data_IF_008588010939
#
_entry.id   IF_008588010939
#
_cell.length_a   1.000
_cell.length_b   1.000
_cell.length_c   1.000
_cell.angle_alpha   90.00
_cell.angle_beta   90.00
_cell.angle_gamma   90.00
#
_symmetry.space_group_name_H-M   'P 1'
#
loop_
_entity.id
_entity.type
_entity.pdbx_description
1 polymer ?
#
# COMPACT_ATOMS: atom_id res chain seq x y z
N UNK A 1 22.47 -6.27 -2.45
CA UNK A 1 21.55 -5.88 -2.07
C UNK A 1 20.91 -4.64 -1.12
N UNK A 2 21.96 -4.79 0.51
CA UNK A 2 21.63 -3.26 1.66
C UNK A 2 22.72 -2.11 0.65
N UNK A 3 23.27 -2.43 0.01
CA UNK A 3 24.53 -1.24 -0.28
C UNK A 3 23.75 -0.78 -1.85
N UNK A 4 23.26 -1.81 -2.37
CA UNK A 4 22.38 -1.18 -3.88
C UNK A 4 21.04 -0.52 -3.51
N UNK A 5 20.27 -0.56 -2.63
CA UNK A 5 19.15 -0.12 -1.66
C UNK A 5 19.43 1.54 -1.78
N UNK A 6 20.36 1.51 -0.85
CA UNK A 6 21.12 2.73 -0.02
C UNK A 6 21.50 3.72 -0.83
N UNK A 7 21.97 2.92 -2.16
CA UNK A 7 22.59 3.96 -3.44
C UNK A 7 21.58 4.06 -4.20
N UNK A 8 20.22 3.58 -4.35
CA UNK A 8 19.31 4.04 -5.04
C UNK A 8 18.23 5.28 -4.53
N UNK A 9 18.29 4.54 -3.13
CA UNK A 9 17.42 5.76 -2.22
C UNK A 9 18.32 7.02 -2.29
N UNK A 10 19.67 7.03 -1.98
CA UNK A 10 20.67 8.23 -1.80
C UNK A 10 19.97 9.13 -3.70
N UNK A 11 20.43 8.06 -4.49
CA UNK A 11 19.79 9.08 -6.20
C UNK A 11 18.94 9.45 -6.47
N UNK A 12 17.68 8.92 -5.50
CA UNK A 12 16.02 8.90 -5.91
C UNK A 12 16.21 10.47 -5.22
N UNK A 13 16.47 10.44 -3.95
CA UNK A 13 16.02 11.49 -3.10
C UNK A 13 16.69 12.83 -3.58
N UNK A 14 17.67 13.21 -4.91
CA UNK A 14 17.91 14.00 -5.38
C UNK A 14 16.34 14.87 -6.74
N UNK A 15 15.24 13.90 -6.87
CA UNK A 15 14.12 13.72 -7.72
C UNK A 15 13.11 14.40 -6.64
N UNK A 16 11.91 15.04 -7.66
CA UNK A 16 10.63 15.35 -7.22
C UNK A 16 10.18 14.01 -6.54
N UNK A 17 8.76 14.22 -5.93
CA UNK A 17 7.92 13.05 -5.80
C UNK A 17 7.72 12.80 -7.01
N UNK A 18 6.99 13.17 -7.96
CA UNK A 18 6.55 13.14 -9.44
C UNK A 18 7.38 12.04 -10.29
N UNK A 19 8.79 13.00 -10.15
CA UNK A 19 9.97 12.03 -10.78
C UNK A 19 10.26 10.53 -10.04
N UNK A 20 10.39 10.17 -8.70
CA UNK A 20 10.09 9.60 -7.67
C UNK A 20 9.41 8.44 -8.39
N UNK A 21 7.80 9.00 -8.20
CA UNK A 21 6.73 7.87 -8.74
C UNK A 21 6.69 7.25 -9.67
N UNK A 22 7.00 8.36 -10.72
CA UNK A 22 7.26 7.82 -12.19
C UNK A 22 8.36 6.54 -12.33
N UNK A 23 9.84 7.10 -11.48
CA UNK A 23 10.22 6.16 -11.55
C UNK A 23 10.11 4.66 -11.07
N UNK A 24 9.81 5.05 -9.66
CA UNK A 24 9.47 3.55 -9.27
C UNK A 24 7.93 2.41 -10.21
N UNK A 25 7.45 3.14 -11.02
CA UNK A 25 6.32 2.76 -12.07
C UNK A 25 6.73 2.42 -12.87
N UNK A 26 8.00 2.46 -13.13
CA UNK A 26 8.72 2.61 -14.75
C UNK A 26 9.72 1.27 -14.44
N UNK A 27 10.47 1.49 -13.01
CA UNK A 27 11.76 0.35 -12.95
C UNK A 27 11.26 -1.18 -12.08
N UNK A 28 9.86 -0.82 -11.77
CA UNK A 28 9.00 -1.90 -10.58
C UNK A 28 7.63 -2.09 -11.10
N UNK A 29 7.45 -2.59 -12.57
CA UNK A 29 6.27 -2.51 -13.13
C UNK A 29 5.43 -3.86 -12.60
N UNK A 30 4.04 -3.52 -12.23
CA UNK A 30 3.53 -5.10 -11.67
C UNK A 30 3.65 -6.47 -12.45
N UNK A 31 3.99 -6.37 -13.40
CA UNK A 31 4.54 -7.42 -14.72
C UNK A 31 5.80 -8.22 -14.14
N UNK A 32 6.68 -7.36 -13.87
CA UNK A 32 8.12 -7.44 -13.03
C UNK A 32 8.32 -8.36 -12.25
N UNK A 33 9.09 -9.64 -12.29
CA UNK A 33 9.30 -10.02 -10.73
C UNK A 33 10.38 -9.28 -10.13
N UNK A 34 10.50 -8.36 -9.90
CA UNK A 34 11.30 -7.41 -9.14
C UNK A 34 10.58 -6.39 -8.37
N UNK A 35 8.90 -6.46 -8.46
CA UNK A 35 7.88 -5.49 -8.22
C UNK A 35 7.95 -4.99 -6.97
N UNK A 36 7.89 -6.34 -6.37
CA UNK A 36 8.28 -6.23 -4.71
C UNK A 36 9.65 -4.99 -4.37
N UNK A 37 10.16 -4.97 -4.87
CA UNK A 37 11.35 -3.97 -4.37
C UNK A 37 10.90 -2.36 -4.26
N UNK A 38 9.90 -2.32 -5.04
CA UNK A 38 8.76 -1.11 -5.01
C UNK A 38 8.71 -1.25 -3.19
N UNK A 39 7.88 -2.06 -2.68
CA UNK A 39 7.67 -1.51 -1.24
C UNK A 39 8.79 -1.77 -0.35
N UNK A 40 10.30 -1.91 -0.53
CA UNK A 40 11.38 -1.63 0.39
C UNK A 40 11.61 -0.31 -0.17
N UNK A 41 11.19 0.68 -1.16
CA UNK A 41 11.91 1.78 -1.32
C UNK A 41 10.52 2.92 -0.94
N UNK A 42 9.26 2.62 -1.29
CA UNK A 42 8.23 3.44 -0.92
C UNK A 42 8.19 3.84 0.54
N UNK A 43 8.44 3.18 1.52
CA UNK A 43 8.63 4.04 3.04
C UNK A 43 10.00 5.27 3.45
N UNK A 44 10.94 4.99 2.44
CA UNK A 44 11.86 5.73 2.29
C UNK A 44 11.87 7.42 2.29
N UNK A 45 10.38 7.32 1.78
CA UNK A 45 10.24 9.16 0.96
C UNK A 45 9.18 9.65 1.44
N UNK A 46 9.00 11.18 1.93
CA UNK A 46 7.42 11.35 1.98
C UNK A 46 7.38 11.75 1.04
N UNK A 47 5.46 11.41 0.71
CA UNK A 47 4.82 11.60 -0.98
C UNK A 47 3.96 12.51 -0.62
N UNK A 48 3.25 12.92 -1.61
CA UNK A 48 2.47 14.05 -2.27
C UNK A 48 1.31 13.59 -1.73
N UNK A 49 -0.59 13.84 -1.88
CA UNK A 49 -1.33 12.81 -2.16
C UNK A 49 -1.47 12.69 -3.40
N UNK A 50 -1.39 13.45 -4.07
CA UNK A 50 -1.22 12.60 -5.50
C UNK A 50 -0.31 11.71 -5.88
N UNK A 51 0.81 11.20 -5.76
CA UNK A 51 2.07 10.64 -5.53
C UNK A 51 1.19 8.99 -4.88
N UNK A 52 0.78 9.64 -3.43
CA UNK A 52 0.38 7.92 -2.34
C UNK A 52 -1.06 7.65 -3.36
N UNK A 53 -1.97 8.37 -3.99
CA UNK A 53 -2.76 7.93 -4.78
C UNK A 53 -2.39 7.45 -5.90
N UNK A 54 -1.52 7.63 -6.20
CA UNK A 54 -0.92 6.98 -8.09
C UNK A 54 -0.60 5.62 -7.15
N UNK A 55 0.74 5.70 -6.42
CA UNK A 55 1.54 3.89 -5.70
C UNK A 55 0.70 3.16 -5.00
N UNK A 56 -0.55 3.84 -4.17
CA UNK A 56 -1.81 2.98 -3.61
C UNK A 56 -2.33 2.24 -4.57
N UNK A 57 -2.53 3.22 -5.53
CA UNK A 57 -3.65 2.30 -7.08
C UNK A 57 -2.74 1.60 -7.80
N UNK A 58 -1.91 1.89 -8.01
CA UNK A 58 -0.98 0.93 -8.99
C UNK A 58 -0.53 -0.24 -8.75
N UNK A 59 -0.05 -0.33 -7.17
CA UNK A 59 0.55 -1.61 -6.57
C UNK A 59 -0.54 -2.25 -5.81
N UNK A 60 -1.74 -1.45 -5.43
CA UNK A 60 -2.40 -2.49 -4.63
C UNK A 60 -3.70 -3.00 -5.76
N UNK A 61 -3.30 -3.00 -7.58
CA UNK A 61 -4.25 -3.95 -8.15
C UNK A 61 -3.77 -5.18 -8.07
N UNK A 62 -2.41 -5.63 -7.38
CA UNK A 62 -1.69 -6.88 -7.44
C UNK A 62 -2.99 -7.68 -6.22
N UNK A 63 -3.50 -7.37 -5.76
CA UNK A 63 -4.10 -7.87 -4.38
C UNK A 63 -4.52 -9.32 -4.65
N UNK A 64 -5.17 -10.53 -3.74
CA UNK A 64 -3.91 -10.33 -2.32
C UNK A 64 -2.65 -10.47 -2.53
N UNK A 65 -2.12 -9.63 -1.63
CA UNK A 65 -0.57 -10.12 -1.35
C UNK A 65 -0.65 -11.30 -0.11
N UNK A 66 0.60 -12.60 0.13
CA UNK A 66 0.47 -13.34 1.00
C UNK A 66 0.98 -12.60 2.33
N UNK A 67 1.39 -11.37 2.41
CA UNK A 67 1.73 -11.04 3.78
C UNK A 67 1.32 -9.58 3.92
N UNK A 68 1.48 -9.28 5.11
CA UNK A 68 0.84 -7.97 5.59
C UNK A 68 1.75 -7.01 4.97
N UNK A 69 2.88 -7.15 5.08
CA UNK A 69 3.87 -6.42 4.36
C UNK A 69 3.87 -5.00 3.58
N UNK A 70 3.05 -5.44 2.69
CA UNK A 70 2.53 -4.60 1.49
C UNK A 70 1.36 -3.52 1.87
N UNK A 71 0.71 -4.00 2.65
CA UNK A 71 -0.31 -3.18 3.53
C UNK A 71 0.30 -2.34 3.95
N UNK A 72 1.00 -2.65 5.37
CA UNK A 72 2.06 -1.91 6.17
C UNK A 72 3.12 -0.92 5.82
N UNK A 73 3.37 -0.85 4.07
CA UNK A 73 4.18 -0.07 3.70
C UNK A 73 3.13 1.31 3.07
N UNK A 74 1.72 0.97 2.61
CA UNK A 74 1.08 2.14 2.33
C UNK A 74 0.68 2.66 3.55
N UNK A 75 0.14 2.39 4.88
CA UNK A 75 -0.45 2.67 6.51
C UNK A 75 0.81 3.62 6.75
N UNK A 76 2.12 3.28 6.47
CA UNK A 76 2.69 3.95 6.89
C UNK A 76 3.04 5.66 6.37
N UNK A 77 3.09 5.55 5.03
CA UNK A 77 3.06 6.85 4.38
C UNK A 77 1.84 7.54 3.74
N UNK A 78 0.42 7.04 4.12
CA UNK A 78 -0.50 7.43 3.96
C UNK A 78 -1.50 7.37 5.09
N UNK A 79 -2.57 8.43 5.51
CA UNK A 79 -4.13 8.44 6.49
C UNK A 79 -4.42 7.51 5.89
N UNK A 80 -5.09 6.78 6.78
CA UNK A 80 -6.31 5.22 7.19
C UNK A 80 -7.15 5.64 6.00
N UNK A 81 -7.78 6.90 6.24
CA UNK A 81 -8.95 7.15 5.55
C UNK A 81 -8.45 6.89 3.88
N UNK A 82 -7.63 7.35 3.53
CA UNK A 82 -6.77 7.66 1.90
C UNK A 82 -6.94 5.60 1.75
N UNK A 83 -6.21 4.94 2.71
CA UNK A 83 -6.26 3.74 2.52
C UNK A 83 -7.10 2.98 2.37
N UNK A 84 -8.37 3.13 3.11
CA UNK A 84 -9.58 2.35 2.61
C UNK A 84 -10.02 2.95 1.72
N UNK A 85 -10.40 3.91 1.32
CA UNK A 85 -11.26 4.21 0.09
C UNK A 85 -10.52 3.64 -1.16
N UNK A 86 -9.09 3.77 -1.18
CA UNK A 86 -8.73 3.23 -2.47
C UNK A 86 -8.66 1.79 -2.26
N UNK A 87 -8.70 1.03 -1.38
CA UNK A 87 -9.31 -0.33 -1.30
C UNK A 87 -10.68 -0.73 -1.58
N UNK A 88 -11.51 0.24 -0.98
CA UNK A 88 -12.71 0.04 -1.72
C UNK A 88 -13.24 -0.23 -3.30
N UNK A 89 -12.35 0.69 -3.49
CA UNK A 89 -12.05 0.85 -5.08
C UNK A 89 -11.92 -0.50 -5.48
N UNK A 90 -10.71 -0.64 -5.65
CA UNK A 90 -9.96 -1.99 -5.95
C UNK A 90 -10.51 -3.08 -5.47
N UNK A 91 -11.13 -3.58 -4.48
CA UNK A 91 -11.76 -4.71 -4.02
C UNK A 91 -13.27 -5.18 -5.04
N UNK A 92 -13.76 -4.08 -5.56
CA UNK A 92 -14.71 -4.21 -6.50
C UNK A 92 -14.95 -5.43 -7.33
N UNK A 93 -13.82 -5.48 -8.20
CA UNK A 93 -13.48 -6.17 -8.88
C UNK A 93 -12.74 -7.60 -8.87
N UNK A 94 -12.47 -7.98 -7.60
CA UNK A 94 -11.92 -9.52 -7.16
C UNK A 94 -13.03 -9.96 -7.02
N UNK A 95 -12.31 -11.70 -7.16
CA UNK A 95 -13.32 -12.80 -6.75
C UNK A 95 -12.91 -12.89 -5.36
N UNK A 96 -13.88 -14.19 -4.96
CA UNK A 96 -14.32 -14.55 -3.36
C UNK A 96 -13.09 -14.73 -2.67
N UNK A 97 -12.09 -16.20 -2.93
CA UNK A 97 -10.88 -16.23 -2.56
C UNK A 97 -9.78 -15.46 -2.43
N UNK A 98 -9.72 -14.24 -3.52
CA UNK A 98 -8.65 -13.16 -2.97
C UNK A 98 -9.82 -12.17 -1.59
N UNK A 99 -10.62 -12.44 -1.63
CA UNK A 99 -11.12 -11.10 -0.70
C UNK A 99 -10.92 -11.84 0.62
N UNK A 100 -11.23 -13.18 0.95
CA UNK A 100 -11.12 -14.02 2.18
C UNK A 100 -9.71 -14.28 2.33
N UNK A 101 -8.26 -14.07 1.59
CA UNK A 101 -6.85 -13.61 1.93
C UNK A 101 -7.36 -12.09 2.26
N UNK A 102 -7.52 -10.90 2.07
CA UNK A 102 -7.49 -9.69 1.91
C UNK A 102 -7.99 -9.81 3.27
N UNK A 103 -9.14 -10.06 3.71
CA UNK A 103 -9.70 -9.44 4.74
C UNK A 103 -9.18 -10.33 5.95
N UNK A 104 -8.42 -11.38 6.25
CA UNK A 104 -7.78 -12.31 7.00
C UNK A 104 -6.26 -11.10 7.62
N UNK A 105 -5.88 -10.64 6.23
CA UNK A 105 -4.66 -9.72 6.59
C UNK A 105 -5.38 -8.33 7.53
N UNK A 106 -6.30 -8.12 6.72
CA UNK A 106 -6.75 -6.79 7.38
C UNK A 106 -7.03 -6.36 8.58
N UNK A 107 -7.65 -7.37 9.09
CA UNK A 107 -8.73 -7.55 10.23
C UNK A 107 -7.50 -7.74 10.80
N UNK A 108 -5.81 -8.71 11.15
CA UNK A 108 -5.13 -8.74 11.59
C UNK A 108 -4.39 -6.82 12.05
N UNK A 109 -4.42 -6.38 11.02
CA UNK A 109 -3.53 -4.96 10.86
C UNK A 109 -4.64 -4.19 11.92
N UNK A 110 -6.20 -3.89 11.24
CA UNK A 110 -6.66 -3.33 11.58
C UNK A 110 -6.81 -3.58 13.83
N UNK A 111 -6.58 -5.19 13.70
CA UNK A 111 -6.66 -4.95 15.69
C UNK A 111 -5.40 -4.75 15.88
N UNK A 112 -4.44 -5.03 15.47
CA UNK A 112 -2.94 -5.00 16.33
C UNK A 112 -2.18 -3.93 15.70
N UNK A 113 -2.07 -3.55 14.39
CA UNK A 113 -0.90 -2.35 14.01
C UNK A 113 -1.55 -0.86 13.68
N UNK A 114 -2.99 -1.10 14.18
CA UNK A 114 -3.28 0.73 14.22
C UNK A 114 -3.10 0.94 16.02
N UNK A 115 -3.18 2.03 16.29
CA UNK A 115 -4.15 2.78 17.04
C UNK A 115 -5.25 2.50 17.96
N UNK A 116 -5.87 2.36 19.01
CA UNK A 116 -7.06 2.50 19.21
C UNK A 116 -7.81 3.95 18.98
N UNK A 117 -7.69 4.64 19.26
CA UNK A 117 -7.87 5.99 18.83
C UNK A 117 -7.52 6.36 17.38
N UNK A 118 -7.24 6.04 16.40
CA UNK A 118 -7.44 5.90 15.22
C UNK A 118 -8.43 4.80 15.03
N UNK A 119 -8.28 3.42 15.04
CA UNK A 119 -8.86 2.79 15.15
C UNK A 119 -10.45 3.35 15.02
N UNK A 120 -10.74 3.87 16.80
CA UNK A 120 -12.09 4.28 16.72
C UNK A 120 -12.47 5.38 15.95
N UNK A 121 -12.07 6.15 15.41
CA UNK A 121 -12.50 7.81 14.52
C UNK A 121 -12.75 6.70 13.30
N UNK A 122 -11.93 5.45 12.82
CA UNK A 122 -12.28 5.43 11.27
C UNK A 122 -13.02 3.81 11.51
N UNK A 123 -13.49 3.48 12.83
CA UNK A 123 -14.25 2.09 12.74
C UNK A 123 -15.31 2.36 11.52
N UNK A 124 -16.32 3.17 11.39
CA UNK A 124 -17.23 2.70 10.49
C UNK A 124 -16.96 2.38 9.18
N UNK A 125 -15.88 3.31 8.83
CA UNK A 125 -15.28 3.04 7.43
C UNK A 125 -14.44 1.38 7.38
N UNK A 126 -13.90 0.66 8.25
CA UNK A 126 -13.09 -0.18 8.49
C UNK A 126 -14.23 -1.29 8.58
N UNK A 127 -15.53 -1.29 9.41
CA UNK A 127 -15.96 -2.10 9.35
C UNK A 127 -16.76 -2.17 7.87
N UNK A 128 -17.09 -1.17 7.37
CA UNK A 128 -17.70 -1.42 5.91
C UNK A 128 -17.06 -2.09 4.77
N UNK A 129 -15.76 -1.59 4.85
CA UNK A 129 -14.78 -2.12 4.04
C UNK A 129 -14.73 -3.98 4.34
N UNK A 130 -14.17 -4.55 5.97
CA UNK A 130 -14.24 -5.78 6.10
C UNK A 130 -15.63 -6.38 5.70
N UNK A 131 -16.56 -5.60 6.05
CA UNK A 131 -17.98 -6.35 5.14
C UNK A 131 -18.07 -6.80 3.75
N UNK A 132 -17.06 -5.79 2.98
CA UNK A 132 -17.27 -5.65 1.32
C UNK A 132 -16.33 -6.56 0.89
N UNK A 133 -15.38 -7.88 2.08
CA UNK A 133 -14.51 -8.71 2.21
C UNK A 133 -15.31 -10.00 1.88
N UNK A 134 -16.31 -10.20 2.82
CA UNK A 134 -16.44 -11.22 3.26
C UNK A 134 -17.70 -11.96 1.49
#
# INVERSE_FOLDING_TARGET
>A
MINELKSIIKSLKKYTNEERCFWLLHNYPLNSEDYYLAFQLIPHFSWGKKERKILMNYYLHKLPFSSESPYLVFLKISPLSEFIKILEEIVTDKNNEDLTLLSYHLNRIFQYEIKEDVYNKHKVDIERLLNKLK
#
